data_IF_150167881122
#
_entry.id   IF_150167881122
#
_cell.length_a   1.000
_cell.length_b   1.000
_cell.length_c   1.000
_cell.angle_alpha   90.00
_cell.angle_beta   90.00
_cell.angle_gamma   90.00
#
_symmetry.space_group_name_H-M   'P 1'
#
loop_
_entity.id
_entity.type
_entity.pdbx_description
1 polymer ?
#
# COMPACT_ATOMS: atom_id res chain seq x y z
N UNK A 1 11.10 19.85 -25.25
CA UNK A 1 10.86 18.36 -26.11
C UNK A 1 9.59 17.52 -25.45
N UNK A 2 8.84 18.08 -26.34
CA UNK A 2 7.58 16.98 -26.28
C UNK A 2 7.52 15.25 -26.57
N UNK A 3 8.21 14.61 -25.94
CA UNK A 3 8.75 13.10 -26.17
C UNK A 3 7.16 12.41 -26.07
N UNK A 4 6.60 12.51 -26.94
CA UNK A 4 5.12 11.52 -27.04
C UNK A 4 5.05 10.36 -26.55
N UNK A 5 4.73 9.88 -25.70
CA UNK A 5 4.48 8.47 -24.87
C UNK A 5 4.63 7.73 -26.14
N UNK A 6 5.68 6.86 -26.58
CA UNK A 6 5.68 5.66 -27.30
C UNK A 6 4.92 4.35 -26.87
N UNK A 7 4.10 4.06 -27.58
CA UNK A 7 3.00 3.08 -27.28
C UNK A 7 3.90 1.37 -27.81
N UNK A 8 3.85 0.49 -26.97
CA UNK A 8 4.02 -0.43 -27.62
C UNK A 8 3.07 -1.27 -28.76
N UNK A 9 3.31 -0.91 -29.76
CA UNK A 9 2.26 -0.93 -31.22
C UNK A 9 2.47 -2.67 -31.48
N UNK A 10 3.16 -3.45 -31.51
CA UNK A 10 3.58 -4.87 -31.84
C UNK A 10 4.23 -5.29 -30.61
N UNK A 11 4.21 -6.81 -31.23
CA UNK A 11 4.97 -7.91 -30.52
C UNK A 11 6.91 -7.60 -30.65
N UNK A 12 7.09 -7.32 -32.04
CA UNK A 12 8.30 -7.15 -32.32
C UNK A 12 8.93 -5.64 -31.94
N UNK A 13 8.18 -4.83 -31.82
CA UNK A 13 8.59 -3.78 -31.07
C UNK A 13 9.18 -3.30 -29.47
N UNK A 14 7.95 -4.44 -28.87
CA UNK A 14 7.77 -4.82 -27.41
C UNK A 14 9.26 -5.44 -26.95
N UNK A 15 9.67 -6.57 -27.48
CA UNK A 15 10.64 -7.54 -27.68
C UNK A 15 12.05 -6.82 -27.99
N UNK A 16 12.12 -5.89 -29.06
CA UNK A 16 12.95 -4.42 -28.96
C UNK A 16 13.30 -4.01 -27.98
N UNK A 17 12.13 -3.39 -27.29
CA UNK A 17 11.92 -2.41 -26.37
C UNK A 17 12.83 -3.25 -24.50
N UNK A 18 12.07 -4.90 -24.48
CA UNK A 18 12.50 -5.39 -23.49
C UNK A 18 14.02 -5.40 -23.88
N UNK A 19 14.60 -5.93 -25.15
CA UNK A 19 16.30 -6.02 -25.13
C UNK A 19 17.16 -4.98 -24.99
N UNK A 20 16.35 -3.93 -25.02
CA UNK A 20 16.66 -2.46 -24.96
C UNK A 20 17.13 -2.13 -23.22
N UNK A 21 15.82 -2.48 -22.68
CA UNK A 21 15.73 -2.22 -20.96
C UNK A 21 16.54 -2.86 -20.15
N UNK A 22 16.62 -4.61 -20.98
CA UNK A 22 18.03 -5.63 -20.22
C UNK A 22 19.03 -4.72 -20.29
N UNK A 23 19.70 -4.66 -22.01
CA UNK A 23 20.66 -3.96 -22.07
C UNK A 23 21.51 -2.44 -21.49
N UNK A 24 20.68 -1.78 -20.60
CA UNK A 24 20.71 -0.92 -20.03
C UNK A 24 21.51 -1.25 -18.80
N UNK A 25 23.07 -0.49 -17.97
CA UNK A 25 23.41 -0.72 -17.31
C UNK A 25 23.02 0.52 -16.74
N UNK A 26 23.32 -0.22 -15.42
CA UNK A 26 23.03 0.72 -14.05
C UNK A 26 24.16 0.80 -12.91
N UNK A 27 24.24 2.26 -12.79
CA UNK A 27 25.31 2.52 -11.99
C UNK A 27 25.30 2.49 -10.38
N UNK A 28 23.85 2.10 -10.13
CA UNK A 28 23.85 2.23 -8.42
C UNK A 28 22.93 1.22 -8.20
N UNK A 29 22.23 0.82 -6.73
CA UNK A 29 21.37 0.04 -6.67
C UNK A 29 19.69 0.35 -6.78
N UNK A 30 19.46 2.45 -6.91
CA UNK A 30 18.46 2.04 -6.84
C UNK A 30 17.94 2.50 -8.50
N UNK A 31 19.16 2.57 -9.39
CA UNK A 31 18.82 2.05 -10.90
C UNK A 31 18.64 0.93 -11.51
N UNK A 32 19.28 -0.08 -10.57
CA UNK A 32 18.79 -1.51 -10.53
C UNK A 32 17.06 -1.77 -10.35
N UNK A 33 17.19 -1.10 -9.38
CA UNK A 33 15.42 -1.59 -9.10
C UNK A 33 14.86 -1.18 -9.94
N UNK A 34 14.54 0.05 -10.00
CA UNK A 34 14.28 1.04 -11.56
C UNK A 34 14.46 -0.12 -12.82
N UNK A 35 15.72 -0.62 -13.56
CA UNK A 35 15.89 -1.20 -14.36
C UNK A 35 14.91 -2.53 -14.16
N UNK A 36 15.06 -3.35 -13.16
CA UNK A 36 14.14 -4.45 -12.92
C UNK A 36 12.66 -4.35 -12.72
N UNK A 37 12.49 -3.07 -12.31
CA UNK A 37 10.58 -3.16 -12.51
C UNK A 37 10.45 -2.62 -13.77
N UNK A 38 11.22 -2.26 -14.30
CA UNK A 38 10.87 -2.02 -16.16
C UNK A 38 10.83 -3.01 -17.05
N UNK A 39 12.20 -3.95 -16.69
CA UNK A 39 12.42 -5.25 -17.29
C UNK A 39 11.03 -6.01 -17.02
N UNK A 40 10.70 -5.96 -15.88
CA UNK A 40 9.56 -7.04 -15.64
C UNK A 40 8.23 -6.97 -16.17
N UNK A 41 8.02 -5.54 -16.09
CA UNK A 41 6.50 -4.83 -16.81
C UNK A 41 6.87 -5.22 -18.29
N UNK A 42 7.70 -4.61 -18.94
CA UNK A 42 7.64 -4.93 -20.15
C UNK A 42 7.68 -6.51 -20.73
N UNK A 43 8.27 -7.39 -19.72
CA UNK A 43 8.17 -8.84 -20.09
C UNK A 43 6.81 -9.55 -19.77
N UNK A 44 6.01 -9.06 -18.47
CA UNK A 44 4.58 -9.19 -18.46
C UNK A 44 4.10 -8.70 -20.01
N UNK A 45 4.02 -8.14 -20.64
CA UNK A 45 3.52 -7.28 -21.68
C UNK A 45 3.48 -8.20 -23.16
N UNK A 46 5.16 -8.29 -23.13
CA UNK A 46 5.50 -9.02 -24.50
C UNK A 46 4.82 -10.58 -24.40
N UNK A 47 5.82 -10.91 -23.29
CA UNK A 47 5.52 -12.81 -22.95
C UNK A 47 3.98 -12.94 -22.36
N UNK A 48 3.47 -12.37 -21.87
CA UNK A 48 1.94 -12.39 -20.98
C UNK A 48 0.98 -11.67 -21.44
N UNK A 49 0.28 -11.53 -22.67
CA UNK A 49 -0.59 -10.77 -23.43
C UNK A 49 -2.23 -11.09 -22.47
N UNK A 50 -2.12 -12.59 -22.06
CA UNK A 50 -3.31 -13.01 -21.79
C UNK A 50 -3.53 -12.44 -19.86
N UNK A 51 -2.53 -11.76 -19.87
CA UNK A 51 -2.74 -10.77 -18.21
C UNK A 51 -3.49 -9.47 -18.60
N UNK A 52 -3.20 -9.06 -20.00
CA UNK A 52 -4.02 -7.31 -20.03
C UNK A 52 -5.07 -7.52 -21.17
N UNK A 53 -5.87 -8.87 -22.14
CA UNK A 53 -6.29 -9.48 -22.43
C UNK A 53 -7.69 -8.97 -21.85
N UNK A 54 -8.85 -7.98 -22.53
CA UNK A 54 -9.91 -7.63 -21.66
C UNK A 54 -10.86 -9.04 -21.13
N UNK A 55 -10.97 -9.96 -22.01
CA UNK A 55 -11.38 -11.22 -22.17
C UNK A 55 -11.07 -11.99 -20.92
N UNK A 56 -9.68 -12.61 -20.95
CA UNK A 56 -8.75 -13.29 -19.84
C UNK A 56 -8.86 -12.22 -18.61
N UNK A 57 -8.75 -10.44 -18.31
CA UNK A 57 -8.90 -10.17 -16.77
C UNK A 57 -9.82 -10.50 -16.59
N UNK A 58 -11.58 -10.71 -17.27
CA UNK A 58 -12.62 -10.81 -16.00
C UNK A 58 -12.26 -12.26 -15.95
N UNK A 59 -11.31 -13.31 -15.88
CA UNK A 59 -10.91 -14.52 -15.51
C UNK A 59 -10.07 -14.88 -14.36
N UNK A 60 -9.63 -13.50 -14.22
CA UNK A 60 -8.60 -13.62 -13.11
C UNK A 60 -9.23 -12.91 -11.99
N UNK A 61 -9.16 -13.54 -10.88
CA UNK A 61 -9.20 -13.31 -9.41
C UNK A 61 -8.55 -11.83 -9.35
N UNK A 62 -8.41 -10.87 -8.81
CA UNK A 62 -8.10 -9.70 -8.24
C UNK A 62 -6.60 -10.33 -7.58
N UNK A 63 -6.57 -11.15 -6.44
CA UNK A 63 -5.16 -11.96 -6.37
C UNK A 63 -4.62 -11.94 -7.42
N UNK A 64 -5.17 -13.01 -8.21
CA UNK A 64 -4.13 -13.68 -9.71
C UNK A 64 -3.49 -12.55 -10.00
N UNK A 65 -4.36 -11.53 -10.69
CA UNK A 65 -3.31 -10.09 -11.13
C UNK A 65 -2.12 -9.40 -9.92
N UNK A 66 -2.77 -9.32 -8.51
CA UNK A 66 -1.74 -8.77 -7.58
C UNK A 66 -0.51 -9.53 -7.94
N UNK A 67 -0.63 -10.79 -7.83
CA UNK A 67 0.44 -12.08 -7.04
C UNK A 67 1.47 -11.86 -8.57
N UNK A 68 0.56 -11.59 -9.73
CA UNK A 68 1.33 -12.24 -11.03
C UNK A 68 2.01 -10.83 -11.46
N UNK A 69 1.79 -9.96 -11.52
CA UNK A 69 1.60 -8.73 -12.45
C UNK A 69 2.07 -7.46 -11.15
N UNK A 70 0.99 -7.18 -10.33
CA UNK A 70 2.53 -6.23 -8.92
C UNK A 70 2.94 -6.58 -7.80
N UNK A 71 2.84 -7.89 -7.56
CA UNK A 71 3.92 -8.77 -6.58
C UNK A 71 5.36 -8.24 -6.37
N UNK A 72 5.52 -8.60 -7.68
CA UNK A 72 6.96 -8.75 -8.45
C UNK A 72 7.26 -7.38 -8.18
N UNK A 73 6.35 -6.66 -8.63
CA UNK A 73 6.63 -4.48 -9.11
C UNK A 73 7.17 -3.90 -7.63
N UNK A 74 5.80 -4.45 -6.54
CA UNK A 74 6.41 -4.10 -5.39
C UNK A 74 7.19 -4.74 -4.42
N UNK A 75 7.43 -6.13 -5.00
CA UNK A 75 8.82 -6.20 -4.04
C UNK A 75 10.02 -6.20 -4.61
N UNK A 76 10.44 -5.52 -5.68
CA UNK A 76 11.24 -5.09 -6.28
C UNK A 76 11.21 -3.25 -6.03
N UNK A 77 10.49 -2.72 -5.69
CA UNK A 77 10.10 -1.41 -5.31
C UNK A 77 10.58 -1.29 -3.91
N UNK A 78 10.26 -1.87 -3.15
CA UNK A 78 10.87 -2.07 -1.64
C UNK A 78 12.01 -3.07 -1.17
N UNK A 79 12.45 -2.60 -0.67
CA UNK A 79 13.90 -3.46 -0.46
C UNK A 79 13.42 -4.79 0.21
N UNK A 80 13.54 -6.48 -0.29
CA UNK A 80 12.78 -7.31 0.07
C UNK A 80 13.95 -7.70 1.43
N UNK A 81 14.47 -7.02 2.10
CA UNK A 81 15.81 -7.43 3.14
C UNK A 81 15.64 -6.52 4.09
N UNK A 82 14.26 -5.13 3.88
CA UNK A 82 14.08 -4.60 4.88
C UNK A 82 12.62 -4.68 4.98
N UNK A 83 11.96 -4.84 4.05
CA UNK A 83 10.38 -5.09 3.80
C UNK A 83 10.23 -6.25 4.00
N UNK A 84 9.06 -7.07 4.57
CA UNK A 84 8.30 -8.12 4.63
C UNK A 84 6.73 -7.36 3.84
N UNK A 85 6.55 -7.83 2.85
CA UNK A 85 5.31 -7.85 2.19
C UNK A 85 4.06 -9.21 2.41
N UNK A 86 3.10 -8.67 2.14
CA UNK A 86 2.11 -9.89 2.85
C UNK A 86 0.72 -9.25 1.65
N UNK A 87 0.61 -10.17 1.45
CA UNK A 87 -0.76 -10.30 0.21
C UNK A 87 -2.14 -11.30 0.65
N UNK A 88 -3.32 -10.75 0.52
CA UNK A 88 -4.51 -11.93 0.58
C UNK A 88 -4.86 -11.31 2.19
N UNK A 89 -6.07 -12.54 2.48
CA UNK A 89 -6.69 -12.22 3.71
C UNK A 89 -5.29 -12.21 5.32
N UNK A 90 -5.10 -11.07 5.57
CA UNK A 90 -3.97 -11.19 6.39
C UNK A 90 -4.81 -10.58 7.91
N UNK A 91 -4.28 -10.59 8.99
CA UNK A 91 -4.14 -10.09 10.17
C UNK A 91 -3.10 -9.49 10.50
N UNK A 92 -3.62 -8.01 11.18
CA UNK A 92 -2.80 -6.92 11.62
C UNK A 92 -2.60 -8.14 13.17
N UNK A 93 -1.47 -7.68 14.11
CA UNK A 93 -1.25 -7.87 15.31
C UNK A 93 -1.68 -7.00 15.89
N UNK A 94 -1.79 -5.52 15.50
CA UNK A 94 -1.99 -4.30 16.44
C UNK A 94 -3.34 -4.14 16.24
N UNK A 95 -3.91 -4.93 15.27
CA UNK A 95 -5.48 -4.90 15.33
C UNK A 95 -6.32 -5.42 17.10
N UNK A 96 -5.44 -6.96 16.95
CA UNK A 96 -5.40 -7.34 18.04
C UNK A 96 -5.69 -6.82 19.26
N UNK A 97 -4.85 -5.92 19.28
CA UNK A 97 -4.59 -5.24 20.90
C UNK A 97 -5.56 -3.93 21.17
N UNK A 98 -5.84 -3.84 20.12
CA UNK A 98 -7.38 -2.26 19.77
C UNK A 98 -8.76 -3.42 19.89
N UNK A 99 -8.88 -4.98 20.01
CA UNK A 99 -10.06 -5.62 20.27
C UNK A 99 -10.53 -5.31 18.63
N UNK A 100 -10.05 -4.93 17.37
CA UNK A 100 -10.67 -4.93 15.85
C UNK A 100 -10.53 -6.53 15.81
N UNK A 101 -11.45 -6.91 14.81
CA UNK A 101 -10.92 -8.17 14.40
C UNK A 101 -11.57 -8.34 12.39
N UNK A 102 -10.41 -7.54 11.70
CA UNK A 102 -10.70 -7.73 10.32
C UNK A 102 -9.52 -7.96 9.16
N UNK A 103 -9.75 -8.84 8.30
CA UNK A 103 -8.46 -9.09 7.22
C UNK A 103 -8.17 -7.57 5.97
N UNK A 104 -6.75 -7.77 6.15
CA UNK A 104 -6.42 -7.01 5.29
C UNK A 104 -6.09 -7.25 4.23
N UNK A 105 -6.26 -6.90 2.97
CA UNK A 105 -5.72 -7.58 1.24
C UNK A 105 -4.14 -7.33 1.22
N UNK A 106 -3.61 -6.47 2.14
CA UNK A 106 -2.11 -5.93 1.47
C UNK A 106 -1.54 -5.31 2.59
N UNK A 107 -0.30 -5.87 3.04
CA UNK A 107 0.66 -5.07 4.19
C UNK A 107 2.72 -4.84 3.90
N UNK A 108 2.85 -3.80 4.38
CA UNK A 108 4.20 -3.97 4.62
C UNK A 108 4.65 -4.01 5.74
N UNK A 109 5.40 -5.06 6.38
CA UNK A 109 5.64 -5.17 7.62
C UNK A 109 7.28 -4.59 7.61
N UNK A 110 7.87 -4.45 8.56
CA UNK A 110 9.34 -3.93 8.90
C UNK A 110 9.47 -5.14 10.08
N UNK A 111 10.98 -5.49 10.30
CA UNK A 111 10.82 -6.04 11.62
C UNK A 111 12.38 -4.78 12.53
N UNK A 112 11.93 -4.90 13.52
CA UNK A 112 13.05 -4.30 14.78
C UNK A 112 14.45 -5.07 14.71
N UNK A 113 14.51 -4.58 15.68
CA UNK A 113 16.04 -5.65 16.41
C UNK A 113 15.84 -6.43 16.73
N UNK A 114 14.51 -6.63 18.00
CA UNK A 114 13.99 -8.14 18.43
C UNK A 114 13.43 -9.02 17.62
N UNK A 115 13.53 -8.47 16.48
CA UNK A 115 12.44 -9.38 15.80
C UNK A 115 11.10 -9.00 15.57
N UNK A 116 10.75 -7.98 16.07
CA UNK A 116 9.19 -7.46 16.19
C UNK A 116 8.03 -7.48 14.78
N UNK A 117 7.64 -7.66 14.45
CA UNK A 117 7.13 -7.10 13.32
C UNK A 117 6.22 -5.63 13.54
N UNK A 118 6.25 -4.68 12.61
CA UNK A 118 5.68 -3.75 12.43
C UNK A 118 5.28 -3.63 11.20
N UNK A 119 3.58 -3.04 11.47
CA UNK A 119 2.76 -2.90 9.90
C UNK A 119 3.42 -1.38 9.69
N UNK A 120 4.19 -1.27 8.86
CA UNK A 120 4.20 0.24 8.15
C UNK A 120 3.22 0.80 7.21
N UNK A 121 2.42 0.02 6.84
CA UNK A 121 1.96 0.31 5.69
C UNK A 121 0.53 -0.82 5.66
N UNK A 122 -0.34 -0.45 4.98
CA UNK A 122 -1.75 -1.55 4.78
C UNK A 122 -2.73 -0.63 3.61
N UNK A 123 -3.32 -2.12 2.90
CA UNK A 123 -3.70 -1.48 1.51
C UNK A 123 -5.56 -2.63 1.36
N UNK A 124 -6.37 -1.64 1.26
CA UNK A 124 -7.12 -2.56 0.82
C UNK A 124 -7.37 -2.70 -0.85
N UNK A 125 -7.96 -3.55 -1.18
CA UNK A 125 -7.90 -3.73 -3.26
C UNK A 125 -9.31 -4.30 -3.13
N UNK A 126 -9.49 -3.80 -4.19
CA UNK A 126 -10.97 -4.15 -5.17
C UNK A 126 -10.70 -3.85 -6.87
N UNK A 127 -11.44 -5.59 -7.04
CA UNK A 127 -11.68 -4.90 -8.89
C UNK A 127 -12.80 -3.97 -9.25
N UNK A 128 -12.01 -3.09 -9.62
CA UNK A 128 -13.47 -2.13 -10.74
C UNK A 128 -14.45 -2.46 -10.71
N UNK A 129 -15.03 -3.57 -11.42
CA UNK A 129 -16.25 -4.24 -11.34
C UNK A 129 -17.11 -4.23 -9.96
N UNK A 130 -16.14 -4.37 -8.79
CA UNK A 130 -16.99 -5.43 -7.41
C UNK A 130 -16.85 -4.14 -6.87
N UNK A 131 -16.26 -2.63 -7.22
CA UNK A 131 -16.22 -1.31 -6.54
C UNK A 131 -17.71 -0.98 -6.04
N UNK A 132 -18.28 -1.44 -5.39
CA UNK A 132 -19.79 -0.70 -4.79
C UNK A 132 -19.34 0.61 -3.73
N UNK A 133 -20.47 1.48 -3.69
CA UNK A 133 -19.86 2.53 -2.80
C UNK A 133 -19.92 2.19 -1.45
N UNK A 134 -20.67 1.19 -0.80
CA UNK A 134 -20.66 0.29 0.69
C UNK A 134 -19.21 -0.31 0.87
N UNK A 135 -18.84 -0.98 -0.29
CA UNK A 135 -17.43 -1.56 0.00
C UNK A 135 -16.32 -0.61 -0.01
N UNK A 136 -16.55 0.27 -0.87
CA UNK A 136 -15.38 1.92 -0.77
C UNK A 136 -15.52 2.11 0.74
N UNK A 137 -16.51 2.56 1.23
CA UNK A 137 -16.67 2.87 2.59
C UNK A 137 -16.32 2.40 3.58
N UNK A 138 -16.86 0.46 3.52
CA UNK A 138 -15.79 -0.46 4.43
C UNK A 138 -14.41 -0.49 4.55
N UNK A 139 -13.82 -0.46 2.93
CA UNK A 139 -12.86 -0.79 2.73
C UNK A 139 -11.92 0.90 3.40
N UNK A 140 -12.48 1.69 2.99
CA UNK A 140 -11.73 3.06 3.70
C UNK A 140 -12.18 2.88 5.52
N UNK A 141 -13.04 2.68 5.98
CA UNK A 141 -13.09 2.59 7.45
C UNK A 141 -12.51 1.13 8.35
N UNK A 142 -11.92 0.21 7.32
CA UNK A 142 -10.47 -0.88 7.63
C UNK A 142 -9.28 0.05 7.52
N UNK A 143 -9.12 0.90 6.76
CA UNK A 143 -7.68 1.72 6.50
C UNK A 143 -7.69 2.69 7.42
N UNK A 144 -8.65 3.08 8.34
CA UNK A 144 -8.83 4.50 9.32
C UNK A 144 -8.79 3.82 10.68
N UNK A 145 -9.48 2.72 10.92
CA UNK A 145 -9.21 1.87 12.01
C UNK A 145 -7.89 1.53 12.08
N UNK A 146 -7.31 1.22 11.04
CA UNK A 146 -5.92 0.15 11.15
C UNK A 146 -4.79 1.43 11.71
N UNK A 147 -4.74 2.34 10.69
CA UNK A 147 -4.13 3.78 10.94
C UNK A 147 -4.30 4.63 12.36
N UNK A 148 -5.08 4.42 13.01
CA UNK A 148 -5.60 4.56 14.08
C UNK A 148 -4.92 3.27 15.03
N UNK A 149 -4.76 1.99 15.17
CA UNK A 149 -4.77 1.79 16.07
C UNK A 149 -3.06 1.03 15.63
N UNK A 150 -2.48 1.44 15.02
CA UNK A 150 -1.39 1.57 14.20
C UNK A 150 -0.16 2.99 15.37
N UNK A 151 -1.04 4.04 15.28
CA UNK A 151 -0.90 5.92 15.90
C UNK A 151 -0.57 5.23 17.17
N UNK A 152 -1.57 4.38 18.19
CA UNK A 152 -1.98 4.41 19.35
C UNK A 152 -0.61 3.32 19.71
N UNK A 153 -0.11 1.96 19.01
CA UNK A 153 0.86 1.94 19.44
C UNK A 153 2.54 2.23 19.59
N UNK A 154 2.17 3.28 18.33
CA UNK A 154 3.66 3.89 18.07
C UNK A 154 3.79 5.18 19.62
N UNK A 155 2.73 5.55 19.65
CA UNK A 155 2.72 6.00 21.36
C UNK A 155 2.55 5.33 22.70
N UNK A 156 2.62 4.20 22.25
CA UNK A 156 2.84 3.38 23.80
C UNK A 156 4.15 3.26 23.50
N UNK A 157 4.93 3.07 22.48
CA UNK A 157 6.11 2.59 22.74
C UNK A 157 7.32 4.21 22.86
N UNK A 158 6.94 5.32 22.39
CA UNK A 158 7.22 6.28 22.63
C UNK A 158 7.55 6.63 23.96
N UNK A 159 6.12 6.69 24.94
CA UNK A 159 5.78 6.34 26.02
C UNK A 159 6.74 5.20 27.10
N UNK A 160 7.35 4.33 26.55
CA UNK A 160 7.74 3.24 27.22
C UNK A 160 9.46 3.33 26.99
N UNK A 161 10.29 4.50 25.71
CA UNK A 161 11.42 4.52 25.33
C UNK A 161 11.28 5.64 26.62
N UNK A 162 10.43 6.93 27.00
CA UNK A 162 10.55 7.57 27.61
C UNK A 162 10.71 7.45 29.31
N UNK A 163 10.62 6.29 29.80
CA UNK A 163 10.50 5.93 30.96
C UNK A 163 11.50 5.10 31.05
N UNK A 164 12.27 4.82 30.37
CA UNK A 164 13.48 4.13 30.25
C UNK A 164 14.33 4.95 30.71
N UNK A 165 15.44 5.19 31.47
CA UNK A 165 16.54 6.00 31.42
C UNK A 165 17.73 5.79 30.86
N UNK A 166 18.14 6.45 30.11
CA UNK A 166 19.47 6.41 29.09
C UNK A 166 20.10 6.35 30.20
N UNK A 167 20.55 4.30 30.86
CA UNK A 167 21.51 4.74 31.45
C UNK A 167 23.33 4.34 30.50
N UNK A 168 23.19 4.87 29.33
CA UNK A 168 24.20 4.95 28.78
C UNK A 168 24.82 6.23 28.41
N UNK A 169 24.16 7.48 29.38
CA UNK A 169 24.58 9.06 29.68
C UNK A 169 25.54 8.98 30.67
N UNK A 170 25.82 8.02 31.13
CA UNK A 170 27.24 8.22 32.31
C UNK A 170 28.75 8.63 31.98
N UNK A 171 28.78 7.84 30.98
CA UNK A 171 30.58 8.03 30.32
C UNK A 171 30.90 9.53 29.56
N UNK A 172 29.59 10.28 29.62
CA UNK A 172 30.11 11.53 28.55
C UNK A 172 30.48 12.30 29.80
N UNK A 173 31.20 12.40 30.88
CA UNK A 173 31.56 13.72 31.96
C UNK A 173 33.31 13.77 32.06
N UNK A 174 34.10 13.45 30.53
CA UNK A 174 35.38 13.72 30.64
C UNK A 174 35.67 14.21 29.54
N UNK A 175 35.04 15.58 29.05
CA UNK A 175 35.57 15.95 27.57
C UNK A 175 34.59 17.44 26.94
N UNK A 176 34.41 18.17 28.30
CA UNK A 176 34.36 19.59 27.92
C UNK A 176 35.32 20.67 27.18
N UNK A 177 35.04 20.35 25.47
CA UNK A 177 35.66 21.24 24.18
C UNK A 177 34.15 22.32 24.46
N UNK A 178 34.52 23.35 24.90
CA UNK A 178 33.31 24.21 23.70
C UNK A 178 33.14 24.54 22.29
N UNK A 179 32.44 24.42 22.14
CA UNK A 179 32.65 24.59 20.63
C UNK A 179 30.73 24.96 20.05
N UNK A 180 30.69 26.45 19.73
CA UNK A 180 30.59 27.46 18.79
C UNK A 180 28.46 26.88 18.38
N UNK A 181 27.60 28.09 18.92
CA UNK A 181 26.03 28.07 18.40
C UNK A 181 25.87 27.35 17.13
N UNK A 182 24.96 26.68 17.17
CA UNK A 182 24.71 25.71 16.08
C UNK A 182 22.69 26.36 16.50
N UNK A 183 22.08 27.26 15.15
CA UNK A 183 21.01 28.16 15.81
C UNK A 183 19.89 26.56 15.46
N UNK A 184 19.27 26.01 16.18
CA UNK A 184 17.80 25.62 16.21
C UNK A 184 17.11 25.98 15.35
N UNK A 185 16.95 25.66 14.82
CA UNK A 185 15.42 26.00 13.29
C UNK A 185 14.20 25.14 14.35
N UNK A 186 12.88 26.01 14.46
CA UNK A 186 11.96 25.60 14.90
C UNK A 186 11.43 24.72 14.15
N UNK A 187 10.60 23.93 15.14
CA UNK A 187 10.05 22.89 14.31
C UNK A 187 8.42 22.87 13.87
N UNK A 188 8.30 24.63 14.23
CA UNK A 188 6.93 24.89 14.46
C UNK A 188 7.22 26.13 12.78
N UNK A 189 7.86 26.30 11.95
CA UNK A 189 7.87 26.70 11.29
C UNK A 189 8.22 26.21 10.29
N UNK A 190 8.17 24.17 10.06
CA UNK A 190 8.23 23.41 9.33
C UNK A 190 6.75 23.19 8.54
N UNK A 191 6.02 23.00 10.03
CA UNK A 191 4.05 22.62 9.83
C UNK A 191 3.41 23.62 9.32
N UNK A 192 4.05 25.03 9.63
CA UNK A 192 3.19 26.02 8.78
C UNK A 192 3.15 26.01 7.35
N UNK A 193 4.28 25.58 6.70
CA UNK A 193 4.42 25.52 4.82
C UNK A 193 3.76 24.36 4.63
N UNK A 194 3.30 23.08 5.15
CA UNK A 194 2.75 22.17 4.70
C UNK A 194 1.24 22.08 4.16
N UNK A 195 0.80 22.58 4.98
CA UNK A 195 -1.08 22.51 4.75
C UNK A 195 -1.61 23.42 4.36
N UNK A 196 -1.62 23.71 2.84
CA UNK A 196 -2.64 24.60 2.76
C UNK A 196 -3.76 23.93 2.26
N UNK A 197 -4.36 23.85 2.99
CA UNK A 197 -5.98 23.25 2.67
C UNK A 197 -6.48 24.73 1.78
N UNK A 198 -7.05 24.07 0.40
CA UNK A 198 -7.83 25.50 -0.13
C UNK A 198 -9.45 25.27 0.76
N UNK A 199 -10.01 25.91 0.84
CA UNK A 199 -11.46 25.66 1.85
C UNK A 199 -12.28 25.46 0.44
N UNK A 200 -12.93 23.98 0.76
CA UNK A 200 -14.10 23.76 -0.15
C UNK A 200 -15.35 24.05 0.58
N UNK A 201 -15.92 25.46 0.11
CA UNK A 201 -16.92 26.36 0.12
C UNK A 201 -18.07 24.64 -0.52
N UNK A 202 -19.02 24.71 0.29
CA UNK A 202 -20.59 24.53 -0.21
C UNK A 202 -20.83 23.80 -1.71
N UNK A 203 -21.50 22.42 -1.24
CA UNK A 203 -22.47 21.89 -1.85
C UNK A 203 -23.54 21.57 -0.84
N UNK A 204 -24.80 21.77 -1.11
CA UNK A 204 -25.78 21.69 -0.48
C UNK A 204 -26.35 20.42 -0.75
N UNK A 205 -27.09 19.54 0.44
CA UNK A 205 -28.14 18.78 0.62
C UNK A 205 -29.38 18.99 -0.71
N UNK A 206 -29.37 18.24 -1.22
CA UNK A 206 -31.13 17.46 -1.72
C UNK A 206 -31.41 16.55 -2.55
N UNK A 207 -31.82 15.01 -2.09
CA UNK A 207 -32.32 14.09 -3.20
C UNK A 207 -32.60 13.09 -2.18
N UNK A 208 -34.04 13.39 -1.79
CA UNK A 208 -35.11 11.74 -1.37
C UNK A 208 -35.47 11.76 -2.41
N UNK A 209 -35.26 10.53 -2.82
CA UNK A 209 -36.27 9.09 -3.45
C UNK A 209 -36.75 8.17 -3.10
N UNK A 210 -37.69 8.12 -2.40
CA UNK A 210 -38.25 6.67 -1.83
C UNK A 210 -39.03 6.07 -3.19
N UNK A 211 -38.32 4.80 -3.21
CA UNK A 211 -39.32 3.92 -4.21
C UNK A 211 -39.34 2.75 -3.52
N UNK A 212 -40.66 2.43 -2.97
CA UNK A 212 -40.94 1.05 -2.63
C UNK A 212 -41.77 0.22 -4.00
N UNK A 213 -41.63 -1.01 -3.72
CA UNK A 213 -42.78 -1.87 -3.58
C UNK A 213 -41.46 -3.72 -4.30
N UNK A 214 -42.20 -4.53 -4.45
CA UNK A 214 -42.88 -5.25 -2.84
C UNK A 214 -42.21 -6.99 -3.59
N UNK A 215 -42.72 -7.69 -2.18
CA UNK A 215 -42.63 -8.80 -1.78
C UNK A 215 -42.77 -10.06 -3.05
N UNK A 216 -41.51 -11.22 -3.44
CA UNK A 216 -42.02 -12.46 -4.11
C UNK A 216 -41.79 -13.34 -3.43
N UNK A 217 -43.33 -14.06 -2.86
CA UNK A 217 -42.96 -15.53 -2.33
C UNK A 217 -43.14 -16.54 -3.02
N UNK A 218 -42.84 -17.52 -2.97
CA UNK A 218 -42.93 -19.09 -3.10
C UNK A 218 -41.59 -19.21 -4.53
N UNK A 219 -41.73 -20.92 -4.14
CA UNK A 219 -42.44 -21.46 -3.94
C UNK A 219 -41.29 -23.12 -3.17
N UNK A 220 -41.20 -23.63 -1.90
CA UNK A 220 -40.93 -24.85 -1.73
C UNK A 220 -41.40 -26.02 -2.71
N UNK A 221 -40.97 -26.97 -3.10
CA UNK A 221 -41.24 -28.62 -3.59
C UNK A 221 -40.24 -28.98 -4.09
N UNK A 222 -39.84 -29.96 -4.08
CA UNK A 222 -39.97 -31.59 -3.40
C UNK A 222 -38.41 -32.51 -3.63
N UNK A 223 -38.74 -32.93 -2.55
CA UNK A 223 -37.82 -34.66 -2.78
C UNK A 223 -38.49 -35.34 -3.47
N UNK A 224 -37.78 -36.33 -4.59
CA UNK A 224 -37.97 -37.47 -5.00
C UNK A 224 -36.34 -38.58 -5.03
N UNK A 225 -36.10 -39.67 -4.07
CA UNK A 225 -35.41 -40.20 -4.35
C UNK A 225 -35.74 -41.63 -4.97
N UNK A 226 -35.16 -41.97 -5.78
CA UNK A 226 -35.27 -43.42 -6.51
C UNK A 226 -33.87 -43.78 -6.80
#
# INVERSE_FOLDING_TARGET
>A
MNSGTKKIKSRSNGETFLKDAEAFVYANSNERGIKMIYVHIVDQIVNKPILFNGTSQNQFSETSFLVKFWGPVIELFFNPNEYFIQWGDTISRHLSVSNLYFKLDFRIIVKDFDNNEFDITTGELARHSSTTQSKMYRDFLKSALTTKSMIKNIEEMVIECSKTPSIAMSNIKKGRKKNTMVKTTDIDDYISTAIACPDSENEDSDDEDQDEDPDDESQDDQEDEE
#
